data_IF_396578793235
#
_entry.id   IF_396578793235
#
_cell.length_a   1.000
_cell.length_b   1.000
_cell.length_c   1.000
_cell.angle_alpha   90.00
_cell.angle_beta   90.00
_cell.angle_gamma   90.00
#
_symmetry.space_group_name_H-M   'P 1'
#
loop_
_entity.id
_entity.type
_entity.pdbx_description
1 polymer ?
#
# COMPACT_ATOMS: atom_id res chain seq x y z
N UNK A 1 -3.77 3.76 12.08
CA UNK A 1 -3.54 3.03 12.66
C UNK A 1 -3.89 2.55 14.19
N UNK A 2 -4.40 3.36 15.05
CA UNK A 2 -5.61 3.25 15.80
C UNK A 2 -6.78 1.76 16.25
N UNK A 3 -7.28 1.21 14.57
CA UNK A 3 -8.13 0.37 14.18
C UNK A 3 -7.21 -0.92 14.58
N UNK A 4 -6.55 -1.19 14.08
CA UNK A 4 -5.34 -2.80 13.98
C UNK A 4 -4.83 -2.88 15.26
N UNK A 5 -4.90 -1.82 16.48
CA UNK A 5 -3.70 -2.56 17.90
C UNK A 5 -5.36 -2.72 18.38
N UNK A 6 -6.77 -2.52 18.43
CA UNK A 6 -8.24 -2.95 18.99
C UNK A 6 -8.19 -4.49 18.22
N UNK A 7 -7.73 -4.53 16.63
CA UNK A 7 -8.33 -6.06 16.47
C UNK A 7 -6.95 -6.66 16.19
N UNK A 8 -5.84 -6.80 17.85
CA UNK A 8 -5.10 -7.61 18.29
C UNK A 8 -3.71 -7.63 17.59
N UNK A 9 -3.10 -6.32 16.83
CA UNK A 9 -1.94 -6.26 16.26
C UNK A 9 -1.07 -6.72 17.85
N UNK A 10 -0.46 -7.50 17.46
CA UNK A 10 0.98 -7.73 18.41
C UNK A 10 0.47 -8.98 18.96
N UNK A 11 -0.97 -10.16 19.09
CA UNK A 11 -0.97 -11.12 19.45
C UNK A 11 -0.88 -12.29 18.67
N UNK A 12 -0.47 -13.62 18.87
CA UNK A 12 -0.11 -14.80 18.09
C UNK A 12 -1.37 -15.03 17.19
N UNK A 13 -1.17 -15.12 16.08
CA UNK A 13 -2.47 -15.49 15.09
C UNK A 13 -3.52 -16.25 15.75
N UNK A 14 -2.83 -17.60 16.71
CA UNK A 14 -3.66 -18.65 17.24
C UNK A 14 -4.35 -18.50 18.30
N UNK A 15 -4.30 -16.94 18.94
CA UNK A 15 -5.27 -16.61 20.20
C UNK A 15 -6.21 -15.81 19.36
N UNK A 16 -6.51 -15.33 18.09
CA UNK A 16 -7.51 -15.12 17.50
C UNK A 16 -9.06 -15.98 17.57
N UNK A 17 -10.24 -15.28 17.61
CA UNK A 17 -11.19 -15.89 17.03
C UNK A 17 -11.46 -15.69 15.29
N UNK A 18 -11.74 -17.13 14.16
CA UNK A 18 -11.59 -16.65 13.19
C UNK A 18 -12.19 -15.42 12.33
N UNK A 19 -13.42 -15.12 13.25
CA UNK A 19 -14.01 -13.80 12.95
C UNK A 19 -13.09 -12.50 13.09
N UNK A 20 -12.61 -12.69 13.89
CA UNK A 20 -11.33 -11.09 14.16
C UNK A 20 -10.32 -11.64 13.70
N UNK A 21 -10.06 -12.29 12.90
CA UNK A 21 -8.24 -12.55 11.68
C UNK A 21 -9.22 -11.90 10.25
N UNK A 22 -9.95 -12.47 10.14
CA UNK A 22 -11.06 -11.98 9.09
C UNK A 22 -11.22 -10.08 9.22
N UNK A 23 -11.38 -9.47 10.19
CA UNK A 23 -11.56 -7.92 10.45
C UNK A 23 -10.15 -7.43 10.22
N UNK A 24 -9.82 -8.06 11.27
CA UNK A 24 -8.10 -7.81 11.19
C UNK A 24 -7.62 -7.85 9.43
N UNK A 25 -7.37 -8.44 8.87
CA UNK A 25 -6.85 -8.86 7.22
C UNK A 25 -7.38 -8.19 6.26
N UNK A 26 -8.77 -7.53 6.90
CA UNK A 26 -9.09 -6.41 5.59
C UNK A 26 -9.26 -5.30 6.36
N UNK A 27 -8.99 -4.89 7.59
CA UNK A 27 -8.16 -3.68 8.26
C UNK A 27 -6.84 -2.96 7.83
N UNK A 28 -5.75 -4.41 7.92
CA UNK A 28 -4.65 -4.35 7.29
C UNK A 28 -4.55 -4.41 5.30
N UNK A 29 -5.44 -4.56 4.93
CA UNK A 29 -5.07 -4.12 3.61
C UNK A 29 -5.76 -2.79 3.08
N UNK A 30 -6.73 -2.29 3.75
CA UNK A 30 -6.91 -1.02 3.77
C UNK A 30 -5.95 0.10 4.20
N UNK A 31 -5.38 -0.24 5.40
CA UNK A 31 -4.04 0.61 6.00
C UNK A 31 -2.88 0.35 4.84
N UNK A 32 -2.52 -0.59 4.75
CA UNK A 32 -1.29 -0.52 3.21
C UNK A 32 -1.30 0.21 2.53
N UNK A 33 -2.81 -0.03 1.51
CA UNK A 33 -3.73 1.25 0.83
C UNK A 33 -3.42 2.28 0.54
N UNK A 34 -3.63 2.80 2.07
CA UNK A 34 -3.49 4.20 2.46
C UNK A 34 -2.03 4.57 2.82
N UNK A 35 -1.13 3.16 3.50
CA UNK A 35 0.13 3.94 3.42
C UNK A 35 1.03 4.22 2.18
N UNK A 36 0.83 3.25 0.96
CA UNK A 36 1.46 3.59 -0.27
C UNK A 36 0.76 4.55 -0.34
N UNK A 37 -0.44 5.06 -0.87
CA UNK A 37 -1.16 6.15 -1.05
C UNK A 37 -0.23 7.69 -0.57
N UNK A 38 -0.25 8.29 0.71
CA UNK A 38 0.07 8.97 1.50
C UNK A 38 1.74 8.85 0.98
N UNK A 39 2.58 7.72 0.77
CA UNK A 39 3.83 8.17 0.43
C UNK A 39 3.74 8.31 -1.29
N UNK A 40 3.10 7.95 -1.85
CA UNK A 40 2.89 8.70 -3.27
C UNK A 40 2.30 10.05 -3.26
N UNK A 41 2.13 10.26 -2.59
CA UNK A 41 1.59 11.97 -2.19
C UNK A 41 2.65 12.63 -2.00
N UNK A 42 3.30 12.40 -0.60
CA UNK A 42 4.42 13.12 -0.19
C UNK A 42 5.49 13.61 -1.69
N UNK A 43 5.94 12.30 -1.74
CA UNK A 43 7.14 12.92 -2.60
C UNK A 43 6.16 13.61 -4.19
N UNK A 44 5.35 13.99 -4.03
CA UNK A 44 4.95 14.61 -5.38
C UNK A 44 4.79 16.12 -4.65
N UNK A 45 4.52 16.01 -3.48
CA UNK A 45 3.99 17.23 -2.73
C UNK A 45 5.64 17.96 -2.53
N UNK A 46 6.44 16.98 -2.11
CA UNK A 46 7.86 17.23 -2.09
C UNK A 46 8.73 17.90 -3.24
N UNK A 47 8.45 17.26 -4.73
CA UNK A 47 8.62 17.59 -5.98
C UNK A 47 8.15 18.85 -6.38
N UNK A 48 6.72 19.46 -6.11
CA UNK A 48 6.02 20.61 -6.96
C UNK A 48 6.95 21.40 -5.55
N UNK A 49 7.02 21.44 -4.77
CA UNK A 49 7.65 22.35 -3.56
C UNK A 49 9.17 22.66 -4.11
N UNK A 50 10.13 21.72 -4.43
CA UNK A 50 11.45 21.83 -5.33
C UNK A 50 11.02 23.08 -6.10
N UNK A 51 10.00 22.57 -7.40
CA UNK A 51 10.31 22.75 -8.38
C UNK A 51 9.92 24.50 -8.25
N UNK A 52 8.77 24.87 -7.05
CA UNK A 52 8.43 26.51 -6.69
C UNK A 52 9.80 27.37 -5.78
N UNK A 53 10.91 26.50 -5.04
CA UNK A 53 11.56 27.24 -4.16
C UNK A 53 13.16 27.08 -5.35
N UNK A 54 13.15 26.74 -6.13
CA UNK A 54 14.79 26.39 -7.01
C UNK A 54 14.29 26.84 -8.65
N UNK A 55 14.79 28.21 -8.88
CA UNK A 55 14.51 28.75 -10.07
C UNK A 55 15.60 28.10 -11.53
N UNK A 56 16.27 27.39 -10.74
CA UNK A 56 17.17 26.44 -11.46
C UNK A 56 16.80 25.55 -12.56
N UNK A 57 16.91 25.79 -13.93
CA UNK A 57 16.76 25.22 -15.00
C UNK A 57 16.82 23.62 -14.51
N UNK A 58 18.18 23.29 -14.86
CA UNK A 58 18.53 21.64 -14.34
C UNK A 58 17.81 21.26 -13.46
N UNK A 59 17.51 21.92 -12.60
CA UNK A 59 16.55 20.97 -10.71
C UNK A 59 15.59 20.96 -11.21
N UNK A 60 14.75 22.21 -12.57
CA UNK A 60 13.53 21.54 -12.83
C UNK A 60 13.44 20.53 -13.70
N UNK A 61 14.08 20.44 -14.78
CA UNK A 61 14.14 18.95 -15.51
C UNK A 61 14.42 17.89 -14.77
N UNK A 62 15.07 17.73 -13.85
CA UNK A 62 15.80 16.68 -12.97
C UNK A 62 14.35 16.08 -12.20
N UNK A 63 13.30 17.29 -11.45
CA UNK A 63 12.25 17.41 -10.39
C UNK A 63 10.96 16.57 -11.60
N UNK A 64 11.00 17.18 -13.29
CA UNK A 64 9.82 16.37 -14.28
C UNK A 64 10.35 15.07 -14.41
N UNK A 65 11.67 14.60 -14.55
CA UNK A 65 12.06 13.22 -15.13
C UNK A 65 11.80 11.90 -13.38
N UNK A 66 11.95 12.95 -12.19
CA UNK A 66 11.45 12.36 -11.08
C UNK A 66 10.29 11.85 -10.98
N UNK A 67 9.09 12.92 -10.99
CA UNK A 67 7.76 13.15 -11.01
C UNK A 67 7.33 12.08 -11.78
N UNK A 68 7.97 12.39 -12.99
CA UNK A 68 7.41 11.03 -14.21
C UNK A 68 7.80 9.62 -13.52
N UNK A 69 8.94 9.22 -13.38
CA UNK A 69 9.12 8.02 -12.47
C UNK A 69 8.23 7.41 -11.38
N UNK A 70 8.21 8.68 -10.36
CA UNK A 70 7.12 8.50 -9.40
C UNK A 70 5.75 8.00 -9.68
N UNK A 71 5.43 8.59 -10.69
CA UNK A 71 3.60 8.40 -11.10
C UNK A 71 3.94 6.75 -11.96
N UNK A 72 4.76 6.72 -12.81
CA UNK A 72 4.96 5.40 -13.27
C UNK A 72 4.79 4.17 -11.98
N UNK A 73 5.74 4.78 -11.26
CA UNK A 73 5.73 3.45 -10.32
C UNK A 73 4.36 3.15 -9.40
N UNK A 74 3.94 4.07 -9.47
CA UNK A 74 2.33 4.31 -8.02
C UNK A 74 1.28 4.34 -9.08
N UNK A 75 1.66 4.49 -10.20
CA UNK A 75 0.51 3.52 -11.26
C UNK A 75 0.35 1.93 -11.34
N UNK A 76 1.73 1.66 -11.41
CA UNK A 76 1.67 0.01 -11.38
C UNK A 76 1.85 -0.71 -10.03
N UNK A 77 2.40 0.21 -9.03
CA UNK A 77 1.78 -0.68 -7.25
C UNK A 77 0.73 -0.89 -6.82
N UNK A 78 -0.34 0.53 -7.20
CA UNK A 78 -1.42 0.53 -6.25
C UNK A 78 -2.04 -0.84 -7.53
N UNK A 79 -2.34 -1.10 -8.96
CA UNK A 79 -3.31 -2.31 -8.99
C UNK A 79 -2.43 -3.58 -8.80
N UNK A 80 -1.27 -3.75 -8.51
CA UNK A 80 -0.51 -4.54 -8.55
C UNK A 80 -1.08 -5.24 -6.58
N UNK A 81 -1.15 -4.35 -5.47
CA UNK A 81 -1.37 -4.53 -3.88
C UNK A 81 -2.80 -4.75 -4.68
N UNK A 82 -4.05 -4.12 -4.85
CA UNK A 82 -5.31 -4.49 -5.21
C UNK A 82 -5.38 -6.14 -5.68
N UNK A 83 -4.56 -5.91 -6.90
CA UNK A 83 -4.97 -7.58 -7.54
C UNK A 83 -4.10 -8.28 -7.36
N UNK A 84 -3.51 -8.47 -6.00
CA UNK A 84 -2.61 -9.30 -5.26
C UNK A 84 -3.11 -10.78 -4.93
N UNK A 85 -4.13 -10.80 -4.66
CA UNK A 85 -5.06 -12.11 -4.84
C UNK A 85 -5.81 -12.02 -6.11
N UNK A 86 -5.70 -13.46 -6.97
CA UNK A 86 -7.13 -13.34 -8.00
C UNK A 86 -8.07 -14.43 -7.43
N UNK A 87 -9.62 -14.71 -6.41
CA UNK A 87 -9.97 -13.56 -6.43
C UNK A 87 -9.71 -12.55 -5.19
N UNK A 88 -10.01 -11.15 -4.96
CA UNK A 88 -9.93 -10.42 -4.11
C UNK A 88 -10.06 -10.43 -2.68
N UNK A 89 -11.60 -11.57 -2.77
CA UNK A 89 -12.54 -11.95 -1.89
C UNK A 89 -11.72 -13.03 -1.09
N UNK A 90 -10.98 -13.97 -1.60
CA UNK A 90 -9.85 -15.06 -1.07
C UNK A 90 -9.14 -14.67 -0.06
N UNK A 91 -8.81 -12.98 0.11
CA UNK A 91 -7.55 -12.60 0.87
C UNK A 91 -8.47 -12.74 1.93
N UNK A 92 -9.80 -12.24 2.57
CA UNK A 92 -11.07 -12.37 3.71
C UNK A 92 -11.58 -13.85 3.77
N UNK A 93 -12.04 -14.61 2.33
CA UNK A 93 -12.39 -16.07 2.68
C UNK A 93 -11.54 -16.87 2.41
N UNK A 94 -10.90 -17.54 3.30
CA UNK A 94 -9.64 -18.96 2.66
C UNK A 94 -10.64 -20.05 2.15
N UNK A 95 -12.10 -20.08 2.28
CA UNK A 95 -12.71 -21.00 1.99
C UNK A 95 -12.87 -20.83 0.45
N UNK A 96 -12.18 -19.94 -0.35
CA UNK A 96 -12.60 -19.86 -1.68
C UNK A 96 -10.89 -20.23 -2.44
N UNK A 97 -11.20 -20.91 -3.42
CA UNK A 97 -9.79 -21.44 -3.72
C UNK A 97 -8.84 -20.46 -4.54
N UNK A 98 -8.08 -20.22 -4.27
CA UNK A 98 -7.42 -18.91 -4.87
C UNK A 98 -5.74 -18.88 -5.23
N UNK A 99 -5.40 -18.44 -6.52
CA UNK A 99 -4.19 -18.25 -6.77
C UNK A 99 -3.63 -16.65 -6.51
N UNK A 100 -3.16 -16.94 -5.27
CA UNK A 100 -2.75 -15.92 -4.61
C UNK A 100 -1.02 -15.43 -5.34
N UNK A 101 -0.52 -14.43 -5.34
CA UNK A 101 0.95 -14.08 -5.77
C UNK A 101 1.95 -14.98 -4.30
N UNK A 102 2.46 -15.66 -4.44
CA UNK A 102 2.98 -16.06 -3.01
C UNK A 102 3.93 -14.75 -2.53
N UNK A 103 3.32 -14.72 -1.28
CA UNK A 103 3.88 -13.88 -0.22
C UNK A 103 5.08 -14.71 0.28
N UNK A 104 6.26 -13.94 -0.45
CA UNK A 104 7.60 -14.72 0.28
C UNK A 104 7.39 -15.23 2.01
N UNK A 105 8.12 -16.46 2.05
CA UNK A 105 7.72 -16.34 3.53
C UNK A 105 8.67 -15.61 4.64
N UNK A 106 7.59 -15.28 5.52
CA UNK A 106 8.21 -14.32 6.76
C UNK A 106 8.48 -15.29 7.71
#
# INVERSE_FOLDING_TARGET
MTILLAYGLGLHVWTLQPAEVKEYTKTFFVSVILYRTSLFAIKICFLLHYLRIFPLEKIRKACFVLLATVVVWGSLQLPLLIFQCRPISAFWDKAIESTCFPMAPQ
#
